data_IF_181511999318
#
_entry.id   IF_181511999318
#
_cell.length_a   1.000
_cell.length_b   1.000
_cell.length_c   1.000
_cell.angle_alpha   90.00
_cell.angle_beta   90.00
_cell.angle_gamma   90.00
#
_symmetry.space_group_name_H-M   'P 1'
#
loop_
_entity.id
_entity.type
_entity.pdbx_description
1 polymer ?
#
# COMPACT_ATOMS: atom_id res chain seq x y z
N UNK A 1 -15.59 9.82 -19.14
CA UNK A 1 -14.85 10.23 -18.10
C UNK A 1 -15.51 10.08 -16.59
N UNK A 2 -14.46 9.15 -16.17
CA UNK A 2 -14.78 8.52 -14.99
C UNK A 2 -14.79 9.57 -13.98
N UNK A 3 -16.12 9.57 -12.75
CA UNK A 3 -15.76 10.58 -12.01
C UNK A 3 -15.11 10.17 -10.15
N UNK A 4 -14.88 10.81 -10.12
CA UNK A 4 -13.82 10.28 -9.15
C UNK A 4 -14.15 11.31 -7.50
N UNK A 5 -14.31 10.88 -6.37
CA UNK A 5 -14.63 11.04 -4.97
C UNK A 5 -13.40 10.92 -4.61
N UNK A 6 -12.97 12.07 -3.37
CA UNK A 6 -12.04 11.84 -2.44
C UNK A 6 -12.62 11.86 -1.29
N UNK A 7 -12.64 10.92 -0.25
CA UNK A 7 -12.84 11.20 1.26
C UNK A 7 -11.96 10.88 1.74
N UNK A 8 -11.70 11.83 2.96
CA UNK A 8 -11.01 12.28 4.06
C UNK A 8 -9.47 13.07 3.30
N UNK A 9 -9.55 13.80 3.45
CA UNK A 9 -7.99 14.52 3.70
C UNK A 9 -7.08 14.76 3.77
N UNK A 10 -7.02 14.01 5.41
CA UNK A 10 -6.42 13.36 6.53
C UNK A 10 -4.58 13.31 5.91
N UNK A 11 -4.31 13.32 4.90
CA UNK A 11 -2.96 12.66 4.34
C UNK A 11 -2.93 13.70 3.09
N UNK A 12 -1.39 13.53 2.96
CA UNK A 12 -0.61 14.03 1.64
C UNK A 12 -0.91 13.57 0.32
N UNK A 13 -1.79 12.00 0.30
CA UNK A 13 -1.87 11.41 -0.57
C UNK A 13 -3.62 12.30 -1.64
N UNK A 14 -4.24 12.85 -0.86
CA UNK A 14 -5.31 13.62 -1.22
C UNK A 14 -4.53 14.35 -2.36
N UNK A 15 -4.02 15.06 -1.89
CA UNK A 15 -3.27 16.42 -2.90
C UNK A 15 -2.37 15.56 -3.69
N UNK A 16 -1.61 14.34 -3.41
CA UNK A 16 -0.75 13.88 -4.77
C UNK A 16 -1.44 12.64 -6.11
N UNK A 17 -2.44 12.28 -5.30
CA UNK A 17 -3.31 11.63 -6.37
C UNK A 17 -4.08 12.55 -7.17
N UNK A 18 -4.72 13.50 -6.67
CA UNK A 18 -4.93 14.89 -7.00
C UNK A 18 -4.02 15.01 -8.43
N UNK A 19 -2.96 15.82 -8.48
CA UNK A 19 -2.13 15.67 -9.21
C UNK A 19 -1.57 14.69 -10.54
N UNK A 20 -1.86 13.74 -9.90
CA UNK A 20 -1.25 12.30 -10.79
C UNK A 20 -2.49 12.26 -11.65
N UNK A 21 -3.91 12.16 -11.05
CA UNK A 21 -5.13 11.91 -11.63
C UNK A 21 -5.73 13.09 -12.87
N UNK A 22 -5.42 14.51 -12.75
CA UNK A 22 -5.42 15.48 -13.56
C UNK A 22 -4.41 15.23 -14.82
N UNK A 23 -3.47 14.05 -14.77
CA UNK A 23 -2.83 14.03 -16.28
C UNK A 23 -3.62 13.04 -17.12
N UNK A 24 -4.62 12.42 -16.85
CA UNK A 24 -5.49 11.69 -17.29
C UNK A 24 -6.99 12.44 -17.72
N UNK A 25 -6.60 12.46 -19.10
CA UNK A 25 -8.49 13.33 -19.90
C UNK A 25 -9.46 12.58 -19.39
N UNK A 26 -9.37 11.09 -19.42
CA UNK A 26 -10.53 10.26 -19.03
C UNK A 26 -11.30 10.45 -17.30
N UNK A 27 -10.38 10.82 -16.39
CA UNK A 27 -10.74 11.09 -15.41
C UNK A 27 -10.50 12.33 -14.97
N UNK A 28 -11.63 12.63 -13.94
CA UNK A 28 -11.88 13.56 -13.06
C UNK A 28 -12.21 13.66 -11.70
N UNK A 29 -11.75 14.58 -10.31
CA UNK A 29 -11.77 14.54 -9.24
C UNK A 29 -13.23 15.34 -9.41
N UNK A 30 -14.54 15.13 -9.26
CA UNK A 30 -15.46 15.81 -9.01
C UNK A 30 -16.02 16.09 -7.54
N UNK A 31 -15.60 15.36 -7.07
CA UNK A 31 -16.21 15.42 -5.57
C UNK A 31 -15.52 15.39 -4.22
N UNK A 32 -15.49 15.95 -2.92
CA UNK A 32 -14.89 15.87 -1.81
C UNK A 32 -15.47 15.82 -0.73
N UNK A 33 -15.06 14.85 0.14
CA UNK A 33 -15.72 15.18 1.24
C UNK A 33 -14.87 14.82 2.49
N UNK A 34 -14.48 15.19 3.95
CA UNK A 34 -13.81 14.92 4.73
C UNK A 34 -14.46 15.26 5.81
N UNK A 35 -13.75 14.10 6.96
CA UNK A 35 -14.14 13.66 8.07
C UNK A 35 -13.88 14.81 9.17
N UNK A 36 -12.88 15.45 8.57
CA UNK A 36 -11.91 16.41 9.57
C UNK A 36 -11.54 15.92 11.06
N UNK A 37 -10.72 14.85 10.78
CA UNK A 37 -10.25 13.72 11.20
C UNK A 37 -8.80 14.71 11.94
N UNK A 38 -8.33 15.07 10.97
CA UNK A 38 -7.26 15.95 11.22
C UNK A 38 -7.02 17.75 10.83
N UNK A 39 -8.00 17.92 10.14
CA UNK A 39 -8.33 19.13 9.35
C UNK A 39 -9.53 20.13 9.94
N UNK A 40 -9.13 21.18 10.23
CA UNK A 40 -10.62 21.85 10.51
C UNK A 40 -11.46 22.18 9.67
N UNK A 41 -12.91 22.65 10.10
CA UNK A 41 -13.94 22.81 9.17
C UNK A 41 -13.37 24.01 8.29
N UNK A 42 -13.59 23.50 6.80
CA UNK A 42 -13.77 24.91 5.50
C UNK A 42 -12.45 24.27 4.94
N UNK A 43 -11.32 23.05 5.66
CA UNK A 43 -10.23 22.62 4.84
C UNK A 43 -10.89 22.12 3.66
N UNK A 44 -11.72 21.42 3.68
CA UNK A 44 -12.68 20.71 2.45
C UNK A 44 -12.66 21.48 1.20
N UNK A 45 -13.56 22.70 1.57
CA UNK A 45 -13.99 23.85 0.10
C UNK A 45 -12.12 24.55 -0.08
N UNK A 46 -11.56 24.65 0.64
CA UNK A 46 -10.14 25.05 0.52
C UNK A 46 -9.31 24.32 -0.48
N UNK A 47 -9.53 23.33 -0.40
CA UNK A 47 -8.83 21.59 -1.16
C UNK A 47 -9.56 21.95 -2.34
N UNK A 48 -10.90 21.89 -2.76
CA UNK A 48 -11.66 21.52 -3.11
C UNK A 48 -11.38 23.43 -4.37
N UNK A 49 -11.34 24.24 -3.98
CA UNK A 49 -11.29 25.92 -4.44
C UNK A 49 -10.32 25.72 -5.22
N UNK A 50 -8.71 25.47 -4.39
CA UNK A 50 -7.42 25.35 -5.37
C UNK A 50 -7.01 23.96 -6.02
N UNK A 51 -8.05 23.12 -6.08
CA UNK A 51 -8.35 21.91 -6.89
C UNK A 51 -9.48 21.99 -8.02
N UNK A 52 -10.24 23.20 -7.89
CA UNK A 52 -10.95 22.95 -9.09
C UNK A 52 -12.19 21.99 -9.08
N UNK A 53 -12.23 21.40 -8.04
CA UNK A 53 -13.26 20.21 -7.23
C UNK A 53 -14.82 20.76 -7.16
N UNK A 54 -15.24 20.75 -8.42
CA UNK A 54 -16.94 21.02 -8.41
C UNK A 54 -17.90 20.96 -6.60
N UNK A 55 -17.51 19.87 -6.37
CA UNK A 55 -18.49 19.66 -4.97
C UNK A 55 -18.03 19.29 -3.95
N UNK A 56 -18.39 19.46 -2.93
CA UNK A 56 -17.94 19.66 -1.53
C UNK A 56 -19.00 19.01 -0.89
N UNK A 57 -19.19 17.64 -0.52
CA UNK A 57 -20.22 17.01 0.22
C UNK A 57 -20.47 17.06 1.71
N UNK A 58 -21.49 17.29 1.90
CA UNK A 58 -22.49 17.20 3.22
C UNK A 58 -21.91 15.70 4.12
N UNK A 59 -22.31 14.24 3.11
CA UNK A 59 -21.96 13.17 3.59
C UNK A 59 -21.71 12.21 2.41
N UNK A 60 -20.89 11.18 2.78
CA UNK A 60 -20.49 9.65 1.77
C UNK A 60 -21.65 9.22 0.95
N UNK A 61 -22.55 9.44 1.50
CA UNK A 61 -23.88 9.04 0.76
C UNK A 61 -24.53 10.20 -0.36
N UNK A 62 -23.85 11.10 -0.20
CA UNK A 62 -24.63 12.25 -1.08
C UNK A 62 -23.34 12.29 -2.32
N UNK A 63 -22.15 11.70 -1.82
CA UNK A 63 -21.10 11.85 -2.28
C UNK A 63 -21.00 10.70 -3.62
N UNK A 64 -21.47 9.72 -2.85
CA UNK A 64 -22.16 8.06 -3.63
C UNK A 64 -22.73 8.11 -5.25
N UNK A 65 -23.81 9.06 -4.70
CA UNK A 65 -24.60 9.63 -5.96
C UNK A 65 -23.68 10.34 -7.01
N UNK A 66 -22.89 10.63 -7.04
CA UNK A 66 -22.13 12.02 -7.98
C UNK A 66 -20.88 11.19 -8.19
N UNK A 67 -20.35 10.33 -7.93
CA UNK A 67 -19.06 9.65 -8.77
C UNK A 67 -19.08 8.52 -9.27
N UNK A 68 -18.32 7.89 -9.93
CA UNK A 68 -18.37 6.47 -9.99
C UNK A 68 -17.04 5.54 -9.64
N UNK A 69 -15.82 6.61 -8.87
CA UNK A 69 -14.77 5.67 -8.51
C UNK A 69 -15.03 6.46 -6.91
N UNK A 70 -14.71 6.02 -6.08
CA UNK A 70 -14.58 6.62 -4.30
C UNK A 70 -12.73 6.27 -4.44
N UNK A 71 -11.87 7.26 -3.81
CA UNK A 71 -10.53 6.70 -3.35
C UNK A 71 -10.65 7.27 -1.59
N UNK A 72 -11.12 6.32 -0.86
CA UNK A 72 -11.10 6.28 0.58
C UNK A 72 -9.76 6.53 1.72
N UNK A 73 -8.84 7.54 1.69
CA UNK A 73 -7.73 7.85 2.32
C UNK A 73 -7.56 8.11 3.42
N UNK A 74 -8.49 7.70 4.60
CA UNK A 74 -8.49 8.49 6.07
C UNK A 74 -7.57 8.03 6.45
N UNK A 75 -6.98 8.31 7.35
CA UNK A 75 -5.58 7.95 8.44
C UNK A 75 -6.29 7.47 9.30
N UNK A 76 -7.34 7.27 9.85
CA UNK A 76 -8.08 5.61 10.92
C UNK A 76 -8.84 4.78 9.94
N UNK A 77 -8.06 4.05 9.57
CA UNK A 77 -8.46 2.63 8.97
C UNK A 77 -9.73 2.27 10.17
N UNK A 78 -10.06 2.31 11.07
CA UNK A 78 -11.36 1.79 11.44
C UNK A 78 -12.48 2.33 10.95
N UNK A 79 -12.19 3.80 10.30
CA UNK A 79 -13.43 4.52 9.46
C UNK A 79 -13.38 3.86 8.44
N UNK A 80 -12.40 2.85 7.35
CA UNK A 80 -12.27 2.82 6.37
C UNK A 80 -13.74 2.67 5.94
N UNK A 81 -14.29 0.79 6.37
CA UNK A 81 -15.38 0.22 6.04
C UNK A 81 -16.52 1.37 6.08
N UNK A 82 -16.93 1.96 7.06
CA UNK A 82 -17.93 2.12 7.57
C UNK A 82 -18.13 3.48 5.99
N UNK A 83 -16.70 4.04 5.63
CA UNK A 83 -16.81 5.10 4.74
C UNK A 83 -17.02 4.87 3.19
N UNK A 84 -16.94 3.38 3.36
CA UNK A 84 -16.81 2.53 1.94
C UNK A 84 -18.37 2.25 1.61
N UNK A 85 -18.73 1.63 2.77
CA UNK A 85 -20.17 1.37 2.38
C UNK A 85 -21.11 1.64 1.34
N UNK A 86 -21.41 2.98 1.94
CA UNK A 86 -22.22 3.79 1.15
C UNK A 86 -22.30 3.73 -0.74
N UNK A 87 -20.97 3.73 -1.10
CA UNK A 87 -20.35 3.25 -2.55
C UNK A 87 -20.58 2.25 -2.86
N UNK A 88 -20.07 0.94 -1.93
CA UNK A 88 -20.53 -0.51 -2.04
C UNK A 88 -22.34 -0.85 -2.33
N UNK A 89 -22.78 -0.46 -1.71
CA UNK A 89 -24.17 -0.20 -1.81
C UNK A 89 -24.70 0.72 -2.98
N UNK A 90 -23.95 1.40 -3.57
CA UNK A 90 -24.98 2.57 -4.82
C UNK A 90 -23.99 1.21 -5.86
N UNK A 91 -23.43 0.35 -5.53
CA UNK A 91 -22.52 -0.04 -6.81
C UNK A 91 -21.07 0.60 -7.50
N UNK A 92 -20.72 1.32 -6.87
CA UNK A 92 -19.67 1.55 -7.09
C UNK A 92 -17.96 1.34 -7.05
N UNK A 93 -17.47 1.42 -7.93
CA UNK A 93 -15.69 0.95 -7.53
C UNK A 93 -15.12 2.25 -6.42
N UNK A 94 -15.03 1.26 -5.51
CA UNK A 94 -13.30 2.03 -4.26
C UNK A 94 -12.13 1.53 -4.45
N UNK A 95 -11.45 2.65 -4.48
CA UNK A 95 -10.28 2.34 -3.69
C UNK A 95 -10.18 2.73 -2.09
N UNK A 96 -9.15 1.76 -1.45
CA UNK A 96 -8.98 2.15 0.06
C UNK A 96 -7.62 2.27 0.02
N UNK A 97 -7.29 3.03 0.66
CA UNK A 97 -5.59 2.98 0.93
C UNK A 97 -5.21 2.55 2.34
N UNK A 98 -4.29 1.94 2.04
CA UNK A 98 -3.62 1.27 2.93
C UNK A 98 -3.28 2.06 4.47
N UNK A 99 -3.30 0.66 5.71
CA UNK A 99 -4.11 -0.26 5.43
C UNK A 99 -5.42 -0.49 5.06
N UNK A 100 -6.24 -1.10 4.42
CA UNK A 100 -7.46 -1.37 3.93
C UNK A 100 -8.25 -1.16 5.41
N UNK A 101 -7.87 -2.36 6.38
CA UNK A 101 -8.80 -2.26 7.90
C UNK A 101 -7.75 -2.75 8.79
N UNK A 102 -7.81 -2.26 10.05
CA UNK A 102 -7.00 -2.81 11.04
C UNK A 102 -7.33 -3.92 11.93
N UNK A 103 -8.51 -4.44 11.62
CA UNK A 103 -9.62 -5.82 12.08
C UNK A 103 -9.73 -6.72 11.33
N UNK A 104 -9.68 -8.13 11.64
CA UNK A 104 -10.03 -9.49 10.76
C UNK A 104 -11.32 -9.17 10.28
N UNK A 105 -12.08 -8.75 11.50
CA UNK A 105 -13.70 -9.00 10.93
C UNK A 105 -13.73 -7.96 10.10
N UNK A 106 -13.20 -6.73 9.73
CA UNK A 106 -13.11 -5.81 8.37
C UNK A 106 -12.52 -6.17 7.72
N UNK A 107 -11.60 -7.03 7.67
CA UNK A 107 -11.05 -7.50 6.75
C UNK A 107 -11.91 -8.30 5.46
N UNK A 108 -12.68 -9.36 6.65
CA UNK A 108 -14.26 -10.62 6.36
C UNK A 108 -14.84 -9.89 5.34
N UNK A 109 -14.99 -8.58 6.27
CA UNK A 109 -16.53 -7.70 5.41
C UNK A 109 -16.10 -7.45 4.19
N UNK A 110 -14.45 -6.83 4.02
CA UNK A 110 -13.87 -6.63 2.59
C UNK A 110 -14.45 -7.70 1.89
N UNK A 111 -13.71 -8.63 2.01
CA UNK A 111 -14.08 -10.64 1.37
C UNK A 111 -15.96 -10.48 0.89
N UNK A 112 -16.27 -10.21 2.13
CA UNK A 112 -18.03 -10.68 2.13
C UNK A 112 -18.86 -9.76 0.94
N UNK A 113 -18.16 -8.25 1.13
CA UNK A 113 -18.53 -7.27 -0.19
C UNK A 113 -18.00 -7.76 -1.71
N UNK A 114 -17.09 -8.33 -2.13
CA UNK A 114 -16.21 -8.52 -3.04
C UNK A 114 -17.00 -9.76 -3.77
N UNK A 115 -16.90 -10.96 -2.88
CA UNK A 115 -17.72 -11.86 -3.10
C UNK A 115 -19.06 -11.97 -3.50
N UNK A 116 -19.71 -10.62 -3.06
CA UNK A 116 -21.21 -10.50 -3.70
C UNK A 116 -21.00 -9.27 -4.98
N UNK A 117 -19.78 -8.99 -5.72
CA UNK A 117 -18.92 -8.40 -6.65
C UNK A 117 -19.50 -6.69 -6.64
N UNK A 118 -19.07 -6.74 -5.53
CA UNK A 118 -18.15 -4.88 -5.48
C UNK A 118 -16.65 -5.08 -5.86
N UNK A 119 -16.34 -3.90 -6.85
CA UNK A 119 -15.41 -3.48 -7.32
C UNK A 119 -14.63 -2.80 -5.97
N UNK A 120 -13.49 -3.40 -5.19
CA UNK A 120 -12.77 -3.16 -4.97
C UNK A 120 -11.57 -3.42 -4.51
N UNK A 121 -10.04 -2.05 -4.44
CA UNK A 121 -9.32 -2.41 -4.57
C UNK A 121 -8.65 -1.46 -3.63
N UNK A 122 -7.30 -2.17 -2.95
CA UNK A 122 -6.71 -1.51 -1.73
C UNK A 122 -4.99 -2.27 -2.11
N UNK A 123 -4.61 -1.21 -1.06
CA UNK A 123 -2.89 -1.47 -1.14
C UNK A 123 -2.21 -0.09 -1.38
N UNK A 124 -1.17 0.00 -0.24
CA UNK A 124 -0.24 0.97 -0.46
C UNK A 124 0.30 0.99 -1.56
N UNK A 125 1.42 2.57 -2.40
CA UNK A 125 1.93 2.87 -3.31
C UNK A 125 3.47 1.61 -3.47
N UNK A 126 4.09 0.96 -2.26
CA UNK A 126 5.14 0.20 -2.35
C UNK A 126 4.53 -1.03 -2.84
N UNK A 127 3.05 -1.71 -2.89
CA UNK A 127 2.89 -2.83 -3.42
C UNK A 127 2.44 -2.69 -5.17
N UNK A 128 2.63 -1.87 -5.53
CA UNK A 128 2.61 -1.37 -6.96
C UNK A 128 3.73 -1.02 -7.75
N UNK A 129 4.45 -0.70 -6.65
CA UNK A 129 5.88 -0.51 -7.85
C UNK A 129 6.23 -1.38 -8.62
N UNK A 130 7.18 -0.85 -9.98
CA UNK A 130 7.68 -1.39 -10.84
C UNK A 130 8.43 -2.95 -10.39
N UNK A 131 9.34 -2.33 -9.47
CA UNK A 131 10.07 -3.59 -8.60
C UNK A 131 9.14 -4.94 -8.12
N UNK A 132 8.42 -4.85 -7.98
CA UNK A 132 7.39 -5.53 -7.05
C UNK A 132 6.52 -6.53 -7.86
N UNK A 133 6.07 -5.57 -9.28
CA UNK A 133 5.49 -6.06 -10.51
C UNK A 133 6.24 -7.16 -11.70
N UNK A 134 7.50 -6.97 -11.50
CA UNK A 134 8.48 -7.88 -12.29
C UNK A 134 8.69 -8.81 -11.79
N UNK A 135 8.96 -8.94 -9.93
CA UNK A 135 9.10 -9.55 -9.20
C UNK A 135 8.06 -10.96 -9.60
N UNK A 136 7.02 -10.22 -9.19
CA UNK A 136 5.63 -10.75 -9.31
C UNK A 136 5.31 -11.57 -10.15
N UNK A 137 5.78 -11.13 -11.28
CA UNK A 137 6.06 -11.36 -12.71
C UNK A 137 6.85 -13.05 -13.17
N UNK A 138 8.05 -12.87 -12.45
CA UNK A 138 9.34 -13.15 -12.97
C UNK A 138 9.04 -14.51 -11.65
N UNK A 139 8.49 -14.55 -10.47
CA UNK A 139 8.68 -15.35 -9.26
C UNK A 139 8.62 -16.78 -9.85
N UNK A 140 7.47 -16.94 -10.73
CA UNK A 140 7.02 -18.14 -11.59
C UNK A 140 8.53 -19.21 -11.59
N UNK A 141 9.49 -17.88 -12.60
CA UNK A 141 11.04 -18.56 -12.73
C UNK A 141 11.92 -19.01 -12.15
N UNK A 142 11.68 -18.24 -10.64
CA UNK A 142 12.46 -18.50 -9.76
C UNK A 142 13.15 -20.39 -9.26
N UNK A 143 11.71 -20.81 -9.22
CA UNK A 143 11.37 -22.15 -8.67
C UNK A 143 10.92 -21.82 -7.06
N UNK A 144 10.95 -22.91 -6.44
CA UNK A 144 10.64 -23.29 -5.11
C UNK A 144 11.47 -21.78 -4.66
N UNK A 145 10.63 -21.29 -3.75
CA UNK A 145 11.17 -19.81 -2.59
C UNK A 145 11.14 -20.73 -1.01
N UNK A 146 12.72 -20.50 -0.77
CA UNK A 146 12.77 -21.44 0.47
C UNK A 146 12.41 -20.17 1.68
N UNK A 147 13.24 -18.66 1.15
CA UNK A 147 13.00 -17.97 2.35
C UNK A 147 12.76 -16.15 1.82
N UNK A 148 12.39 -16.00 2.59
CA UNK A 148 12.32 -14.46 2.53
C UNK A 148 12.26 -13.39 3.45
N UNK A 149 13.37 -12.39 3.74
CA UNK A 149 13.81 -11.77 4.13
C UNK A 149 13.35 -10.32 3.77
N UNK A 150 12.44 -9.66 4.63
CA UNK A 150 12.03 -8.30 4.40
C UNK A 150 12.01 -7.35 5.57
N UNK A 151 12.74 -6.04 5.57
CA UNK A 151 13.07 -4.81 6.14
C UNK A 151 12.31 -3.70 5.78
N UNK A 152 12.03 -2.45 6.83
CA UNK A 152 12.18 -1.69 6.27
C UNK A 152 12.18 -0.57 7.78
N UNK A 153 11.95 0.86 8.00
CA UNK A 153 12.04 1.93 9.19
C UNK A 153 10.90 1.21 10.82
N UNK A 154 11.81 1.93 11.09
CA UNK A 154 11.06 0.99 12.57
C UNK A 154 9.74 1.73 13.14
N UNK A 155 9.04 1.87 12.09
CA UNK A 155 7.35 2.57 12.14
C UNK A 155 6.64 1.07 11.77
N UNK A 156 6.14 0.30 13.17
CA UNK A 156 4.87 -0.28 12.92
C UNK A 156 3.78 -0.41 11.98
N UNK A 157 3.50 0.83 12.56
CA UNK A 157 2.09 1.06 12.09
C UNK A 157 2.30 1.94 10.78
N UNK A 158 3.05 2.97 10.34
CA UNK A 158 3.53 3.32 9.02
C UNK A 158 4.28 2.58 8.15
N UNK A 159 5.11 1.89 8.51
CA UNK A 159 6.05 0.70 7.60
C UNK A 159 5.50 -0.41 7.42
N UNK A 160 5.26 -0.78 8.61
CA UNK A 160 5.34 -1.90 8.57
C UNK A 160 4.61 -2.73 8.03
N UNK A 161 3.19 -2.33 7.92
CA UNK A 161 1.99 -2.44 6.75
C UNK A 161 2.41 -2.19 5.47
N UNK A 162 3.16 -1.53 4.67
CA UNK A 162 3.88 -1.27 3.34
C UNK A 162 4.50 -2.78 3.19
N UNK A 163 5.71 -3.12 3.92
CA UNK A 163 6.30 -4.56 4.58
C UNK A 163 5.00 -5.46 3.91
N UNK A 164 4.47 -5.67 4.90
CA UNK A 164 3.38 -6.63 4.93
C UNK A 164 2.89 -6.87 3.53
N UNK A 165 2.24 -5.81 2.75
CA UNK A 165 1.62 -5.86 1.60
C UNK A 165 3.00 -6.11 0.63
N UNK A 166 4.14 -6.02 0.91
CA UNK A 166 4.73 -5.98 -0.42
C UNK A 166 5.44 -8.00 -0.39
N UNK A 167 5.54 -8.35 0.68
CA UNK A 167 5.59 -10.02 1.14
C UNK A 167 4.52 -10.74 0.63
N UNK A 168 3.30 -9.14 0.71
CA UNK A 168 1.82 -10.48 0.21
C UNK A 168 1.16 -10.31 -1.55
N UNK A 169 1.93 -9.35 -1.64
CA UNK A 169 2.12 -8.94 -3.44
C UNK A 169 2.91 -10.43 -3.74
N UNK A 170 3.94 -10.25 -3.41
CA UNK A 170 4.86 -11.25 -3.98
C UNK A 170 4.54 -12.36 -3.76
N UNK A 171 4.34 -12.99 -2.29
CA UNK A 171 4.26 -14.78 -2.27
C UNK A 171 2.70 -14.96 -2.63
N UNK A 172 2.04 -14.21 -2.61
CA UNK A 172 0.35 -14.55 -2.21
C UNK A 172 0.07 -14.57 -1.19
N UNK A 173 -1.15 -15.29 -1.31
CA UNK A 173 -2.09 -15.56 0.06
C UNK A 173 -1.49 -16.85 0.87
N UNK A 174 -1.74 -17.17 2.04
CA UNK A 174 -0.96 -18.57 2.22
C UNK A 174 -0.27 -17.88 3.86
N UNK A 175 -1.06 -16.60 4.88
CA UNK A 175 -0.24 -16.58 5.68
C UNK A 175 -1.00 -16.95 6.99
N UNK A 176 -0.67 -18.10 7.89
CA UNK A 176 -1.39 -19.14 8.76
C UNK A 176 -1.13 -18.08 9.95
N UNK A 177 -0.14 -17.65 10.78
CA UNK A 177 0.52 -16.80 11.46
C UNK A 177 1.69 -15.86 11.32
N UNK A 178 1.48 -15.05 12.45
CA UNK A 178 2.52 -13.65 12.61
C UNK A 178 3.04 -14.02 14.00
N UNK A 179 4.73 -14.09 14.40
CA UNK A 179 4.86 -14.14 15.54
C UNK A 179 5.98 -13.19 15.55
N UNK A 180 5.84 -12.05 16.87
CA UNK A 180 6.73 -11.68 17.07
C UNK A 180 7.85 -12.26 17.67
N UNK A 181 9.22 -12.18 17.52
CA UNK A 181 10.51 -12.69 17.76
C UNK A 181 11.14 -12.44 18.66
N UNK A 182 11.31 -11.09 18.18
CA UNK A 182 11.79 -10.05 19.56
C UNK A 182 12.37 -8.77 18.96
N UNK A 183 13.26 -8.25 20.24
CA UNK A 183 13.10 -6.20 19.66
C UNK A 183 14.68 -6.43 20.33
N UNK A 184 15.61 -5.30 20.05
CA UNK A 184 16.99 -4.88 21.05
C UNK A 184 16.81 -3.88 20.11
N UNK A 185 17.01 -2.63 20.92
CA UNK A 185 17.11 -1.20 20.36
C UNK A 185 15.77 -0.68 19.77
N UNK A 186 16.16 0.02 18.42
CA UNK A 186 15.09 0.27 17.56
C UNK A 186 14.48 -0.71 16.22
N UNK A 187 14.68 -2.43 17.01
CA UNK A 187 14.87 -3.10 15.85
C UNK A 187 14.35 -4.28 16.27
N UNK A 188 12.86 -4.68 15.16
CA UNK A 188 12.03 -5.64 16.21
C UNK A 188 12.16 -6.58 14.82
N UNK A 189 11.93 -7.87 15.25
CA UNK A 189 11.56 -8.90 13.77
C UNK A 189 10.16 -10.09 14.03
N UNK A 190 9.87 -10.08 13.28
CA UNK A 190 8.63 -10.73 12.90
C UNK A 190 8.40 -12.38 12.28
N UNK A 191 7.99 -13.13 12.84
CA UNK A 191 8.32 -13.92 11.44
C UNK A 191 6.69 -14.35 11.13
N UNK A 192 6.76 -14.44 9.69
CA UNK A 192 5.63 -14.59 9.13
C UNK A 192 5.42 -16.27 8.59
N UNK A 193 4.72 -16.84 8.73
CA UNK A 193 4.76 -18.46 8.64
C UNK A 193 3.37 -18.51 7.80
N UNK A 194 3.71 -18.86 6.82
CA UNK A 194 3.04 -19.46 5.44
C UNK A 194 2.31 -21.11 5.50
N UNK A 195 1.40 -21.39 4.64
CA UNK A 195 0.99 -23.00 4.68
C UNK A 195 2.17 -23.62 4.01
N UNK A 196 2.81 -24.16 4.50
CA UNK A 196 3.95 -25.44 3.52
C UNK A 196 4.51 -24.42 2.48
N UNK A 197 5.08 -23.15 2.96
CA UNK A 197 5.66 -21.81 2.21
C UNK A 197 6.95 -21.57 2.73
N UNK A 198 7.19 -20.28 2.25
CA UNK A 198 8.91 -20.64 2.73
C UNK A 198 8.89 -19.43 4.12
N UNK A 199 9.92 -19.91 4.59
CA UNK A 199 10.41 -19.19 5.77
C UNK A 199 10.05 -17.29 5.77
N UNK A 200 9.62 -16.95 6.41
CA UNK A 200 9.55 -15.51 6.04
C UNK A 200 9.58 -14.58 6.85
N UNK A 201 10.48 -13.74 6.78
CA UNK A 201 11.05 -12.74 8.25
C UNK A 201 11.00 -11.31 8.12
N UNK A 202 10.45 -10.67 8.86
CA UNK A 202 9.96 -9.06 8.27
C UNK A 202 11.11 -8.61 9.55
N UNK A 203 11.64 -7.69 9.15
CA UNK A 203 12.51 -6.58 10.48
C UNK A 203 12.12 -5.29 10.07
N UNK A 204 12.23 -4.89 11.09
CA UNK A 204 11.52 -3.16 11.25
C UNK A 204 12.84 -2.62 11.97
N UNK A 205 13.39 -1.69 11.15
CA UNK A 205 14.90 -1.73 12.15
C UNK A 205 15.17 -0.06 11.72
N UNK A 206 16.22 0.79 12.56
CA UNK A 206 16.62 1.71 12.08
C UNK A 206 18.07 1.56 12.14
N UNK A 207 19.30 2.70 11.39
CA UNK A 207 18.41 3.80 10.59
C UNK A 207 18.59 3.17 8.78
N UNK A 208 16.98 3.28 8.52
CA UNK A 208 16.85 2.80 6.95
C UNK A 208 15.65 3.30 6.27
N UNK A 209 15.62 4.22 5.42
CA UNK A 209 14.45 4.99 4.68
C UNK A 209 14.11 4.13 3.36
N UNK A 210 14.91 2.89 3.20
CA UNK A 210 14.25 2.28 1.88
C UNK A 210 13.37 0.27 2.77
N UNK A 211 12.43 0.01 1.40
CA UNK A 211 12.29 -1.08 1.74
C UNK A 211 12.96 -1.71 0.93
N UNK A 212 13.56 -3.14 1.99
CA UNK A 212 14.87 -4.36 1.31
C UNK A 212 13.33 -5.59 1.14
N UNK A 213 13.41 -6.26 -0.03
CA UNK A 213 12.96 -7.92 0.08
C UNK A 213 13.92 -8.42 -0.56
N UNK A 214 14.62 -9.58 0.01
CA UNK A 214 15.71 -10.45 -0.14
C UNK A 214 14.46 -12.18 -0.42
N UNK A 215 14.63 -12.63 -1.50
CA UNK A 215 14.28 -13.97 -1.83
C UNK A 215 15.55 -15.05 -1.86
N UNK A 216 15.49 -15.94 -1.39
CA UNK A 216 16.20 -17.56 -1.54
C UNK A 216 15.21 -18.64 -2.01
N UNK A 217 15.98 -19.15 -3.00
CA UNK A 217 15.61 -20.45 -3.35
C UNK A 217 17.02 -21.15 -3.26
N UNK A 218 16.31 -22.72 -3.55
CA UNK A 218 17.14 -23.98 -3.22
C UNK A 218 18.43 -23.94 -4.06
N UNK A 219 17.83 -23.39 -5.55
CA UNK A 219 18.66 -23.77 -6.52
C UNK A 219 19.21 -22.26 -6.70
N UNK A 220 19.25 -21.41 -6.99
CA UNK A 220 19.52 -20.13 -7.14
C UNK A 220 20.87 -19.84 -6.60
N UNK A 221 21.92 -19.63 -6.70
CA UNK A 221 23.18 -19.56 -6.53
C UNK A 221 23.99 -18.00 -6.18
N UNK A 222 22.48 -17.12 -6.08
CA UNK A 222 22.08 -15.63 -5.81
C UNK A 222 20.68 -15.59 -5.24
N UNK A 223 20.69 -15.02 -3.53
CA UNK A 223 19.53 -14.28 -3.32
C UNK A 223 19.04 -13.32 -4.51
N UNK A 224 17.56 -13.02 -4.77
CA UNK A 224 17.49 -11.92 -5.29
C UNK A 224 17.04 -11.15 -4.17
N UNK A 225 17.98 -9.69 -4.46
CA UNK A 225 17.36 -8.30 -3.33
C UNK A 225 16.64 -7.49 -4.34
N UNK A 226 16.02 -7.05 -3.86
CA UNK A 226 15.17 -5.81 -4.63
C UNK A 226 15.41 -4.31 -3.40
N UNK A 227 15.76 -3.57 -3.81
CA UNK A 227 15.41 -2.55 -2.86
C UNK A 227 14.79 -1.40 -3.93
N UNK A 228 13.70 -1.24 -2.89
CA UNK A 228 12.58 0.24 -3.23
C UNK A 228 12.70 1.50 -2.61
N UNK A 229 13.36 2.25 -3.26
CA UNK A 229 13.14 3.60 -2.34
C UNK A 229 12.57 4.09 -2.27
N UNK A 230 11.72 4.01 -0.82
CA UNK A 230 10.82 5.22 -0.42
C UNK A 230 11.07 6.19 -0.64
N UNK A 231 10.50 7.30 -1.26
CA UNK A 231 11.15 8.79 -1.02
C UNK A 231 10.54 8.99 0.16
N UNK A 232 11.28 9.36 1.49
CA UNK A 232 11.09 9.79 2.45
C UNK A 232 10.78 11.84 2.39
N UNK A 233 10.93 12.39 1.71
CA UNK A 233 10.49 13.52 1.81
C UNK A 233 9.78 14.46 0.57
N UNK A 234 8.22 14.22 1.44
CA UNK A 234 7.55 15.07 0.51
C UNK A 234 6.43 14.67 -0.87
N UNK A 235 5.24 15.34 -1.32
CA UNK A 235 4.51 14.82 -2.32
C UNK A 235 4.86 14.63 -3.63
N UNK A 236 5.59 14.35 -3.46
CA UNK A 236 6.68 13.96 -5.12
C UNK A 236 6.96 12.72 -5.67
N UNK A 237 6.69 11.67 -4.62
CA UNK A 237 7.20 10.41 -4.68
C UNK A 237 6.06 8.79 -4.84
N UNK A 238 4.93 9.76 -5.63
CA UNK A 238 3.73 8.94 -6.26
C UNK A 238 4.43 8.70 -7.80
N UNK A 239 4.88 9.63 -8.80
CA UNK A 239 5.91 9.32 -9.56
C UNK A 239 7.09 8.37 -9.71
N UNK A 240 7.95 7.55 -10.57
CA UNK A 240 8.90 7.49 -10.99
C UNK A 240 9.13 9.08 -12.00
N UNK A 241 9.17 10.34 -11.27
CA UNK A 241 10.39 11.27 -11.81
C UNK A 241 11.48 10.16 -12.73
N UNK A 242 11.85 10.32 -13.91
CA UNK A 242 12.78 9.97 -14.67
C UNK A 242 14.23 9.81 -13.75
N UNK A 243 14.38 9.44 -12.37
CA UNK A 243 15.49 9.20 -12.05
C UNK A 243 15.74 8.08 -11.68
N UNK A 244 16.31 7.33 -12.48
CA UNK A 244 16.76 5.76 -12.52
C UNK A 244 16.59 5.43 -11.24
N UNK A 245 15.50 4.86 -10.82
CA UNK A 245 15.88 3.65 -9.52
C UNK A 245 16.56 2.44 -10.18
N UNK A 246 18.12 2.30 -10.04
CA UNK A 246 18.90 2.14 -10.54
C UNK A 246 18.68 0.28 -9.69
N UNK A 247 18.10 -0.51 -10.73
CA UNK A 247 18.54 -2.46 -10.26
C UNK A 247 19.33 -2.34 -9.80
N UNK A 248 20.15 -2.00 -8.76
CA UNK A 248 21.38 -2.82 -8.11
C UNK A 248 21.20 -4.29 -7.67
N UNK A 249 21.39 -4.99 -8.76
CA UNK A 249 21.52 -6.33 -8.70
C UNK A 249 23.08 -6.52 -8.16
N UNK A 250 23.41 -6.49 -6.68
CA UNK A 250 24.46 -6.43 -6.09
C UNK A 250 25.04 -8.12 -5.66
N UNK A 251 25.67 -8.62 -6.43
CA UNK A 251 26.32 -9.86 -5.90
C UNK A 251 27.20 -9.77 -5.27
N UNK A 252 27.13 -10.10 -3.80
CA UNK A 252 28.29 -10.33 -2.86
C UNK A 252 29.26 -11.15 -3.55
N UNK A 253 30.65 -10.19 -3.71
CA UNK A 253 31.58 -10.99 -3.73
C UNK A 253 32.10 -11.90 -2.70
N UNK A 254 31.76 -13.25 -2.56
CA UNK A 254 32.39 -14.27 -1.59
C UNK A 254 33.43 -14.41 -2.11
N UNK A 255 34.47 -13.17 -1.23
CA UNK A 255 36.16 -13.91 -1.15
C UNK A 255 36.25 -14.52 -0.25
N UNK A 256 36.75 -15.40 -0.29
CA UNK A 256 37.41 -17.02 0.02
C UNK A 256 37.56 -16.99 2.02
N UNK A 257 36.05 -17.85 2.39
CA UNK A 257 36.51 -18.40 3.45
C UNK A 257 37.30 -19.37 3.56
N UNK A 258 38.48 -19.65 4.47
CA UNK A 258 39.05 -21.06 4.55
C UNK A 258 38.08 -22.06 5.62
N UNK A 259 38.03 -23.40 5.25
CA UNK A 259 37.57 -24.13 6.07
C UNK A 259 38.36 -24.08 7.39
#
# INVERSE_FOLDING_TARGET
MVRIGIVDLDTPHAGSLTGLLRQHDDLAISAVWDGRAVYPAGYAEQFAAENGIEHVCESVEEMAGLVDLALVLGVDWDFHLMRSEPFVEAGKMIYIDSPAAGKAAHCARLLEWEEKGARIMTGGAARFCKEIEETRRGIADFGEIVSVFASAPPDFFGRGIHIAEVIGAVLGPGVIGVKFIGSRDETSLFLIDYDGGPVCIMQLASPGHEICLSICGPTSPRPWTIWTSTCSSGPTCLLPSARTCSMRISAPRINNWPL
#
